data_IF_064961730709
#
_entry.id   IF_064961730709
#
_cell.length_a   1.000
_cell.length_b   1.000
_cell.length_c   1.000
_cell.angle_alpha   90.00
_cell.angle_beta   90.00
_cell.angle_gamma   90.00
#
_symmetry.space_group_name_H-M   'P 1'
#
loop_
_entity.id
_entity.type
_entity.pdbx_description
1 polymer ?
#
# COMPACT_ATOMS: atom_id res chain seq x y z
N UNK A 1 -20.55 -5.69 4.38
CA UNK A 1 -20.56 -6.51 5.64
C UNK A 1 -21.70 -7.51 6.20
N UNK A 2 -21.65 -8.77 6.59
CA UNK A 2 -23.00 -9.58 6.52
C UNK A 2 -22.88 -9.74 8.02
N UNK A 3 -22.26 -9.39 8.98
CA UNK A 3 -22.62 -9.79 10.57
C UNK A 3 -21.67 -8.43 10.94
N UNK A 4 -22.03 -6.40 11.24
CA UNK A 4 -21.09 -6.06 11.89
C UNK A 4 -21.00 -6.45 13.40
N UNK A 5 -19.62 -6.07 13.47
CA UNK A 5 -18.75 -6.82 14.68
C UNK A 5 -17.77 -6.05 15.12
N UNK A 6 -17.04 -5.67 16.57
CA UNK A 6 -15.75 -4.72 16.52
C UNK A 6 -16.26 -3.26 16.12
N UNK A 7 -17.67 -2.84 16.97
CA UNK A 7 -17.93 -1.59 16.94
C UNK A 7 -17.68 -0.89 15.56
N UNK A 8 -16.83 -0.07 15.65
CA UNK A 8 -16.39 0.52 14.00
C UNK A 8 -15.21 0.39 13.13
N UNK A 9 -14.99 -0.96 13.69
CA UNK A 9 -13.62 -1.78 12.70
C UNK A 9 -14.26 -2.69 11.42
N UNK A 10 -15.75 -2.64 11.25
CA UNK A 10 -16.64 -3.40 10.72
C UNK A 10 -17.84 -3.09 10.50
N UNK A 11 -18.01 -1.91 9.47
CA UNK A 11 -19.14 -0.99 9.62
C UNK A 11 -19.82 -1.32 8.01
N UNK A 12 -20.71 -0.79 7.62
CA UNK A 12 -21.60 -0.88 6.43
C UNK A 12 -21.43 0.70 5.61
N UNK A 13 -20.91 1.35 6.32
CA UNK A 13 -21.16 2.67 5.56
C UNK A 13 -19.97 3.59 6.40
N UNK A 14 -18.99 4.23 5.89
CA UNK A 14 -17.91 4.93 6.52
C UNK A 14 -17.11 5.85 5.55
N UNK A 15 -16.64 6.56 5.93
CA UNK A 15 -15.61 7.61 4.96
C UNK A 15 -14.29 7.31 4.67
N UNK A 16 -14.33 7.33 3.28
CA UNK A 16 -12.86 6.79 2.58
C UNK A 16 -12.17 8.25 2.16
N UNK A 17 -10.92 7.92 1.98
CA UNK A 17 -10.30 9.25 1.09
C UNK A 17 -8.70 8.17 0.49
N UNK A 18 -9.20 8.20 -0.89
CA UNK A 18 -8.32 7.58 -1.82
C UNK A 18 -7.44 8.22 -2.57
N UNK A 19 -6.29 8.05 -2.60
CA UNK A 19 -5.11 8.86 -3.84
C UNK A 19 -5.02 7.72 -5.02
N UNK A 20 -5.32 8.24 -6.04
CA UNK A 20 -4.66 7.34 -7.31
C UNK A 20 -3.66 8.18 -8.01
N UNK A 21 -2.51 7.74 -7.57
CA UNK A 21 -1.61 8.35 -8.59
C UNK A 21 -1.42 8.07 -9.60
N UNK A 22 -0.44 8.42 -10.85
CA UNK A 22 -0.56 8.09 -11.61
C UNK A 22 1.00 8.39 -12.30
N UNK A 23 2.00 7.86 -12.78
CA UNK A 23 3.05 7.42 -12.77
C UNK A 23 3.38 6.65 -14.65
N UNK A 24 4.43 6.76 -14.76
CA UNK A 24 5.00 5.80 -15.76
C UNK A 24 5.20 4.15 -15.61
N UNK A 25 4.59 3.24 -16.30
CA UNK A 25 5.22 2.08 -15.87
C UNK A 25 6.47 1.72 -16.22
N UNK A 26 6.98 2.49 -17.20
CA UNK A 26 8.69 2.62 -17.25
C UNK A 26 9.58 3.26 -16.45
N UNK A 27 8.83 4.00 -16.03
CA UNK A 27 9.83 4.78 -15.12
C UNK A 27 8.65 5.41 -13.79
N UNK A 28 8.88 4.58 -12.67
CA UNK A 28 7.98 4.57 -11.07
C UNK A 28 9.39 5.33 -10.28
N UNK A 29 10.61 5.70 -10.81
CA UNK A 29 11.33 7.07 -10.04
C UNK A 29 10.14 7.67 -8.91
N UNK A 30 10.48 8.90 -7.84
CA UNK A 30 10.17 9.93 -7.75
C UNK A 30 10.70 11.21 -7.36
N UNK A 31 10.59 12.11 -7.63
CA UNK A 31 11.17 13.03 -7.49
C UNK A 31 11.70 13.84 -6.08
N UNK A 32 10.67 13.31 -5.12
CA UNK A 32 11.24 13.48 -3.52
C UNK A 32 11.71 11.86 -3.02
N UNK A 33 12.19 11.08 -3.32
CA UNK A 33 12.77 9.89 -2.96
C UNK A 33 13.95 10.27 -2.05
N UNK A 34 14.92 11.36 -2.68
CA UNK A 34 15.80 11.77 -1.44
C UNK A 34 15.72 12.62 -0.44
N UNK A 35 14.60 13.17 -0.69
CA UNK A 35 14.40 13.57 1.20
C UNK A 35 14.06 12.38 1.89
N UNK A 36 14.55 12.58 2.91
CA UNK A 36 15.27 11.54 4.17
C UNK A 36 15.01 10.04 4.07
N UNK A 37 16.10 9.77 4.22
CA UNK A 37 17.02 7.97 4.35
C UNK A 37 16.96 7.44 5.41
N UNK A 38 16.48 8.24 6.91
CA UNK A 38 17.02 7.70 7.91
C UNK A 38 15.70 7.41 8.95
N UNK A 39 14.45 7.27 8.17
CA UNK A 39 13.56 6.91 8.61
C UNK A 39 13.64 5.32 9.16
N UNK A 40 12.79 4.87 10.12
CA UNK A 40 13.39 3.41 10.10
C UNK A 40 11.66 2.68 10.46
N UNK A 41 11.11 2.24 9.64
CA UNK A 41 9.49 1.56 9.73
C UNK A 41 10.12 0.25 10.38
N UNK A 42 8.79 -0.64 11.31
CA UNK A 42 8.46 -1.96 11.77
C UNK A 42 7.75 -2.48 10.21
N UNK A 43 8.69 -3.58 9.68
CA UNK A 43 7.95 -3.59 8.12
C UNK A 43 8.24 -5.48 8.32
N UNK A 44 7.31 -5.79 7.67
CA UNK A 44 6.74 -7.18 8.09
C UNK A 44 6.62 -7.76 6.60
N UNK A 45 7.66 -7.94 5.77
CA UNK A 45 7.44 -8.56 5.02
C UNK A 45 6.91 -9.83 4.45
N UNK A 46 7.06 -10.19 3.23
CA UNK A 46 6.18 -11.51 2.91
C UNK A 46 7.25 -12.58 3.24
N UNK A 47 8.30 -12.58 3.02
CA UNK A 47 9.53 -13.74 3.28
C UNK A 47 9.49 -13.69 5.24
N UNK A 48 9.13 -12.76 5.59
CA UNK A 48 9.15 -12.95 7.42
C UNK A 48 8.20 -13.66 7.54
N UNK A 49 6.96 -12.99 7.16
CA UNK A 49 5.26 -14.15 7.30
C UNK A 49 5.40 -15.25 7.02
N UNK A 50 6.15 -15.49 5.64
CA UNK A 50 6.10 -17.18 5.48
C UNK A 50 7.54 -18.24 6.19
N UNK A 51 7.98 -17.73 6.47
CA UNK A 51 9.16 -17.90 7.69
C UNK A 51 8.92 -17.93 9.26
N UNK A 52 7.42 -17.01 9.59
CA UNK A 52 7.20 -16.75 10.87
C UNK A 52 8.18 -16.13 11.36
N UNK A 53 9.32 -15.09 10.74
CA UNK A 53 10.04 -14.20 11.60
C UNK A 53 9.25 -13.69 12.26
N UNK A 54 9.17 -12.15 13.55
CA UNK A 54 8.64 -11.26 13.59
C UNK A 54 9.39 -10.22 12.57
N UNK A 55 8.32 -9.24 12.42
CA UNK A 55 8.27 -7.95 11.87
C UNK A 55 9.55 -7.18 12.23
N UNK A 56 10.53 -6.61 11.02
CA UNK A 56 11.76 -5.48 11.79
C UNK A 56 12.21 -4.19 11.34
N UNK A 57 12.47 -3.89 11.86
CA UNK A 57 12.72 -2.62 11.74
C UNK A 57 13.54 -2.23 10.80
N UNK A 58 13.33 -1.25 9.59
CA UNK A 58 14.51 -1.21 8.43
C UNK A 58 14.17 -0.02 8.21
N UNK A 59 15.71 0.55 7.88
CA UNK A 59 15.78 2.31 7.44
C UNK A 59 14.94 2.57 5.76
N UNK A 60 13.93 3.36 5.86
CA UNK A 60 13.33 3.35 4.57
C UNK A 60 14.38 3.28 3.41
N UNK A 61 15.63 4.39 3.67
CA UNK A 61 16.32 4.03 2.59
C UNK A 61 17.02 2.59 2.02
N UNK A 62 17.05 1.80 2.56
CA UNK A 62 17.61 0.50 2.63
C UNK A 62 16.16 -0.57 2.09
N UNK A 63 15.35 -0.38 2.48
CA UNK A 63 13.96 -1.12 1.98
C UNK A 63 13.94 -1.12 0.41
N UNK A 64 14.30 0.00 -0.62
CA UNK A 64 14.46 -0.10 -1.81
C UNK A 64 15.55 -0.44 -2.51
N UNK A 65 16.72 -0.74 -1.83
CA UNK A 65 18.04 -1.17 -2.40
C UNK A 65 18.22 -2.46 -1.69
N UNK A 66 17.65 -2.74 -0.99
CA UNK A 66 17.47 -4.73 -0.69
C UNK A 66 16.12 -5.07 -1.39
N UNK A 67 15.30 -4.69 -2.03
CA UNK A 67 14.41 -5.29 -3.26
C UNK A 67 13.21 -5.67 -1.84
N UNK A 68 12.92 -5.06 -1.28
CA UNK A 68 11.77 -5.23 -0.32
C UNK A 68 10.75 -4.42 -0.57
N UNK A 69 10.45 -3.13 -0.88
CA UNK A 69 10.23 -2.15 -1.25
C UNK A 69 10.23 -2.09 -2.59
N UNK A 70 8.87 -2.46 -3.83
CA UNK A 70 9.32 -2.81 -5.20
C UNK A 70 10.00 -1.59 -6.45
N UNK A 71 9.27 -0.27 -5.13
CA UNK A 71 9.60 0.88 -6.38
C UNK A 71 10.16 2.30 -5.63
N UNK A 72 10.68 3.25 -5.66
CA UNK A 72 10.64 4.35 -5.27
C UNK A 72 9.45 5.68 -5.19
N UNK A 73 8.14 5.15 -5.73
CA UNK A 73 7.05 6.27 -5.82
C UNK A 73 6.12 4.79 -4.56
N UNK A 74 6.41 3.61 -4.89
CA UNK A 74 5.35 2.77 -3.42
C UNK A 74 6.31 3.00 -2.07
N UNK A 75 7.62 3.27 -1.99
CA UNK A 75 8.53 3.56 -0.83
C UNK A 75 8.09 4.88 -0.22
N UNK A 76 7.80 6.04 -1.30
CA UNK A 76 7.36 7.38 -1.09
C UNK A 76 6.09 7.31 -0.25
N UNK A 77 5.29 6.77 -0.73
CA UNK A 77 3.64 6.36 0.03
C UNK A 77 3.69 6.06 0.97
N UNK A 78 4.61 4.80 1.14
CA UNK A 78 4.48 4.37 2.69
C UNK A 78 5.07 5.65 4.14
N UNK A 79 6.32 6.06 2.86
CA UNK A 79 6.72 7.07 3.87
C UNK A 79 5.40 8.23 4.41
N UNK A 80 4.87 8.82 3.23
CA UNK A 80 4.06 10.27 3.66
C UNK A 80 2.65 8.98 4.13
N UNK A 81 2.31 7.98 4.63
CA UNK A 81 1.50 7.30 5.34
C UNK A 81 1.90 7.18 6.78
N UNK A 82 3.13 6.92 6.83
CA UNK A 82 4.09 6.79 8.26
C UNK A 82 3.62 8.21 8.96
N UNK A 83 4.21 9.68 8.04
CA UNK A 83 4.20 10.79 8.86
C UNK A 83 2.92 11.01 9.13
N UNK A 84 1.97 10.93 7.99
CA UNK A 84 0.40 11.04 8.19
C UNK A 84 -0.03 10.75 9.59
N UNK A 85 -0.02 9.17 9.74
CA UNK A 85 -0.25 8.33 10.73
C UNK A 85 0.03 8.97 12.02
N UNK A 86 1.61 9.22 12.14
CA UNK A 86 2.11 9.73 13.53
C UNK A 86 1.49 11.33 13.42
N UNK A 87 1.24 12.07 12.84
CA UNK A 87 0.86 13.79 13.07
C UNK A 87 -0.42 13.21 13.68
N UNK A 88 -1.09 12.25 13.19
CA UNK A 88 -2.17 12.24 13.64
C UNK A 88 -2.04 11.38 15.11
N UNK A 89 -1.09 11.30 15.99
CA UNK A 89 -1.04 10.69 17.07
C UNK A 89 -1.03 9.34 16.88
N UNK A 90 -0.64 8.76 16.25
CA UNK A 90 -0.43 6.96 16.32
C UNK A 90 1.08 6.61 16.58
N UNK A 91 0.91 5.78 17.76
CA UNK A 91 2.18 5.73 18.77
C UNK A 91 3.27 4.76 17.26
N UNK A 92 4.24 4.73 16.86
CA UNK A 92 5.42 4.64 16.13
C UNK A 92 5.66 3.22 16.24
N UNK A 93 5.70 2.92 17.64
CA UNK A 93 5.82 1.79 18.11
C UNK A 93 4.50 0.52 17.97
N UNK A 94 3.57 1.09 17.88
CA UNK A 94 2.31 0.34 17.56
C UNK A 94 1.82 0.03 16.16
N UNK A 95 2.73 0.24 15.43
CA UNK A 95 2.54 0.94 13.91
C UNK A 95 3.55 0.03 13.21
N UNK A 96 2.87 -0.72 12.03
CA UNK A 96 4.02 -1.28 11.24
C UNK A 96 3.18 -1.41 9.91
N UNK A 97 4.21 -2.09 8.91
CA UNK A 97 3.85 -2.07 7.23
C UNK A 97 3.94 -3.52 6.65
N UNK A 98 2.87 -4.36 6.92
CA UNK A 98 2.59 -5.69 6.73
C UNK A 98 2.56 -5.64 4.87
N UNK A 99 3.53 -6.45 4.28
CA UNK A 99 3.54 -7.03 3.10
C UNK A 99 2.23 -7.67 2.63
N UNK A 100 1.39 -7.53 1.77
CA UNK A 100 0.56 -8.60 1.18
C UNK A 100 1.35 -10.00 0.89
N UNK A 101 0.80 -11.55 0.71
CA UNK A 101 1.01 -12.51 0.78
C UNK A 101 0.59 -12.58 -0.58
N UNK A 102 1.63 -13.69 -2.08
CA UNK A 102 1.01 -14.04 -3.15
C UNK A 102 -0.39 -14.31 -3.12
N UNK A 103 -0.61 -15.22 -2.11
CA UNK A 103 -1.79 -15.49 -2.36
C UNK A 103 -3.21 -14.42 -2.01
N UNK A 104 -2.64 -13.62 -1.43
CA UNK A 104 -3.95 -12.58 -1.12
C UNK A 104 -3.78 -11.86 -2.16
N UNK A 105 -2.86 -11.08 -3.16
CA UNK A 105 -2.58 -10.14 -3.82
C UNK A 105 -4.07 -10.78 -5.38
N UNK A 106 -4.89 -9.80 -5.88
CA UNK A 106 -4.48 -10.15 -7.24
C UNK A 106 -3.98 -10.44 -8.26
N UNK A 107 -4.10 -11.47 -9.12
CA UNK A 107 -3.17 -11.43 -10.27
C UNK A 107 -2.65 -10.80 -10.76
N UNK A 108 -3.39 -9.36 -10.98
CA UNK A 108 -2.54 -8.36 -11.47
C UNK A 108 -1.34 -7.23 -10.27
N UNK A 109 -1.71 -7.29 -9.40
CA UNK A 109 -0.68 -6.74 -8.56
C UNK A 109 0.41 -6.75 -8.63
N UNK A 110 1.84 -5.83 -8.66
CA UNK A 110 2.70 -6.19 -8.53
C UNK A 110 3.26 -6.03 -6.96
N UNK A 111 2.91 -5.34 -6.24
CA UNK A 111 3.19 -5.36 -4.85
C UNK A 111 2.33 -4.53 -4.33
N UNK A 112 2.06 -4.79 -2.53
CA UNK A 112 0.74 -3.96 -1.98
C UNK A 112 1.17 -4.50 -0.27
N UNK A 113 1.16 -3.12 0.49
CA UNK A 113 1.58 -2.55 1.68
C UNK A 113 0.22 -2.36 2.46
N UNK A 114 0.01 -2.84 3.82
CA UNK A 114 -0.88 -2.17 4.59
C UNK A 114 -0.15 -1.46 5.74
N UNK A 115 -0.27 -0.81 5.71
CA UNK A 115 -0.16 0.04 7.49
C UNK A 115 -1.39 -0.51 8.40
N UNK A 116 -0.58 -1.38 9.21
CA UNK A 116 -1.34 -1.98 10.39
C UNK A 116 -1.23 -1.00 11.88
N UNK A 117 -2.03 -0.52 12.48
CA UNK A 117 -2.11 -0.25 13.70
C UNK A 117 -2.95 -1.16 14.67
N UNK A 118 -1.67 -1.36 15.86
CA UNK A 118 -1.67 -2.50 17.28
C UNK A 118 -2.77 -1.67 18.21
N UNK A 119 -4.15 -2.32 18.08
CA UNK A 119 -5.29 -1.88 19.26
C UNK A 119 -5.22 -3.44 19.96
N UNK A 120 -6.30 -3.06 20.90
CA UNK A 120 -6.82 -4.43 21.81
C UNK A 120 -7.39 -5.67 21.07
N UNK A 121 -7.19 -5.46 19.68
CA UNK A 121 -8.08 -6.58 18.95
C UNK A 121 -7.00 -7.30 18.30
N UNK A 122 -5.86 -6.73 18.27
CA UNK A 122 -4.67 -7.22 17.63
C UNK A 122 -4.16 -6.37 16.41
N UNK A 123 -3.65 -6.74 15.22
CA UNK A 123 -2.92 -5.99 14.30
C UNK A 123 -4.24 -5.34 13.52
N UNK A 124 -4.96 -4.21 12.92
CA UNK A 124 -5.81 -4.28 12.13
C UNK A 124 -5.20 -3.25 10.86
N UNK A 125 -5.64 -3.66 10.09
CA UNK A 125 -5.16 -2.28 8.73
C UNK A 125 -5.98 -1.08 8.67
N UNK A 126 -5.58 -0.02 8.60
CA UNK A 126 -5.55 1.24 8.77
C UNK A 126 -5.34 1.48 7.22
N UNK A 127 -4.53 1.22 6.28
CA UNK A 127 -4.25 1.63 5.50
C UNK A 127 -3.40 0.85 4.15
N UNK A 128 -4.27 0.91 3.45
CA UNK A 128 -3.91 -0.43 1.75
C UNK A 128 -2.94 0.74 0.77
N UNK A 129 -1.71 0.17 0.75
CA UNK A 129 -1.17 0.52 -0.60
C UNK A 129 -0.48 -0.05 -1.36
N UNK A 130 -1.49 0.25 -2.52
CA UNK A 130 -1.15 -0.88 -3.88
C UNK A 130 -0.80 -0.24 -5.12
N UNK A 131 0.76 -1.20 -5.87
CA UNK A 131 0.99 -0.71 -7.08
C UNK A 131 0.23 -2.07 -8.05
N UNK A 132 -0.69 -1.27 -8.43
CA UNK A 132 -1.65 -1.86 -9.61
C UNK A 132 -1.45 -1.70 -10.82
N UNK A 133 -1.00 -2.34 -12.11
CA UNK A 133 -0.79 -2.05 -13.38
C UNK A 133 -2.41 -2.18 -13.94
N UNK A 134 -2.51 -0.95 -14.40
CA UNK A 134 -3.45 -0.78 -15.98
C UNK A 134 -4.33 -1.67 -15.71
N UNK A 135 -4.86 -2.81 -14.42
CA UNK A 135 -6.03 -3.36 -15.41
C UNK A 135 -7.27 -2.85 -15.08
N UNK A 136 -7.38 -1.57 -14.19
CA UNK A 136 -9.15 -1.50 -13.78
C UNK A 136 -9.30 -0.53 -15.32
N UNK A 137 -7.93 0.31 -15.70
CA UNK A 137 -8.44 1.34 -16.72
C UNK A 137 -8.15 0.54 -18.04
N UNK A 138 -8.21 -0.51 -18.22
CA UNK A 138 -7.80 -1.76 -19.66
C UNK A 138 -9.52 -2.29 -19.46
N UNK A 139 -9.79 -2.55 -18.14
CA UNK A 139 -11.22 -3.13 -17.99
C UNK A 139 -12.16 -1.85 -18.42
N UNK A 140 -12.20 -0.71 -17.76
CA UNK A 140 -13.24 0.52 -18.30
C UNK A 140 -12.55 0.81 -19.84
N UNK A 141 -12.08 0.54 -20.20
CA UNK A 141 -11.57 1.37 -21.70
C UNK A 141 -11.92 -0.07 -22.68
N UNK A 142 -11.43 -1.08 -22.33
CA UNK A 142 -12.57 -2.14 -23.39
C UNK A 142 -13.73 -2.64 -23.12
N UNK A 143 -14.60 -1.62 -22.07
CA UNK A 143 -15.85 -1.84 -22.14
C UNK A 143 -16.43 -0.50 -22.99
N UNK A 144 -15.58 0.92 -23.05
CA UNK A 144 -15.50 1.60 -24.12
C UNK A 144 -15.04 1.50 -25.89
N UNK A 145 -14.12 0.84 -25.69
CA UNK A 145 -13.67 0.29 -27.32
C UNK A 145 -14.31 -0.42 -28.17
N UNK A 146 -15.90 -0.93 -28.09
CA UNK A 146 -16.40 -1.66 -28.99
C UNK A 146 -16.27 -0.32 -30.45
N UNK A 147 -15.42 0.86 -29.88
CA UNK A 147 -15.00 2.02 -31.00
C UNK A 147 -14.24 2.66 -30.81
N UNK A 148 -13.35 1.96 -31.87
CA UNK A 148 -11.75 3.39 -32.12
C UNK A 148 -10.61 2.42 -31.92
N UNK A 149 -9.97 2.24 -32.53
CA UNK A 149 -7.95 1.92 -31.98
C UNK A 149 -7.68 2.84 -31.48
N UNK A 150 -6.55 2.90 -31.18
CA UNK A 150 -5.30 2.80 -30.57
C UNK A 150 -4.62 2.82 -29.36
N UNK A 151 -3.29 2.51 -29.40
CA UNK A 151 -2.61 2.23 -28.40
C UNK A 151 -2.58 3.52 -27.10
N UNK A 152 -2.56 2.96 -26.09
CA UNK A 152 -2.22 3.93 -24.88
C UNK A 152 -2.26 3.10 -23.63
N UNK A 153 -0.77 3.34 -23.10
CA UNK A 153 -0.13 2.80 -22.08
C UNK A 153 -0.30 3.84 -20.78
N UNK A 154 0.01 3.44 -19.63
CA UNK A 154 -0.09 4.17 -18.57
C UNK A 154 -0.12 2.84 -17.14
N UNK A 155 -0.30 3.55 -16.19
CA UNK A 155 -0.79 3.04 -14.94
C UNK A 155 -0.31 2.32 -13.52
N UNK A 156 -0.82 2.98 -12.36
CA UNK A 156 0.00 3.68 -10.86
C UNK A 156 -0.71 3.02 -9.86
N UNK A 157 0.18 3.22 -8.65
CA UNK A 157 -0.53 3.14 -7.23
C UNK A 157 -1.63 3.69 -6.61
N UNK A 158 -2.31 2.97 -5.60
CA UNK A 158 -3.38 3.62 -4.86
C UNK A 158 -2.69 3.85 -3.21
N UNK A 159 -3.56 4.97 -2.69
CA UNK A 159 -3.63 5.32 -0.90
C UNK A 159 -4.78 4.99 -0.75
N UNK A 160 -4.77 4.49 0.66
CA UNK A 160 -6.00 4.09 1.65
C UNK A 160 -7.25 3.14 0.95
N UNK A 161 -7.09 2.10 1.33
CA UNK A 161 -8.47 1.55 1.88
C UNK A 161 -8.22 1.57 3.25
N UNK A 162 -8.68 2.60 4.19
CA UNK A 162 -8.58 1.83 5.42
C UNK A 162 -10.15 1.31 5.90
N UNK A 163 -9.99 -0.08 5.91
CA UNK A 163 -10.97 -0.81 6.29
C UNK A 163 -11.04 -0.77 7.50
N UNK A 164 -11.60 0.35 8.00
CA UNK A 164 -12.77 -0.14 9.56
C UNK A 164 -14.10 -1.26 8.99
#
# INVERSE_FOLDING_TARGET
QISPRQDLLRVREFTLAEIEHFVDPDDKSHPKFSEVSTLEFLMFSREDQVSGRAARRIPIGEAVAAGIVNNETLRYFIRRVYLFLTQLGINKDRMRFRQHLAKEMAHYVADCWDAEIECSYGWIECVGIADRPAYDLRAHTIRFLMKSSNSCGAYTTWLLTSKW
#
